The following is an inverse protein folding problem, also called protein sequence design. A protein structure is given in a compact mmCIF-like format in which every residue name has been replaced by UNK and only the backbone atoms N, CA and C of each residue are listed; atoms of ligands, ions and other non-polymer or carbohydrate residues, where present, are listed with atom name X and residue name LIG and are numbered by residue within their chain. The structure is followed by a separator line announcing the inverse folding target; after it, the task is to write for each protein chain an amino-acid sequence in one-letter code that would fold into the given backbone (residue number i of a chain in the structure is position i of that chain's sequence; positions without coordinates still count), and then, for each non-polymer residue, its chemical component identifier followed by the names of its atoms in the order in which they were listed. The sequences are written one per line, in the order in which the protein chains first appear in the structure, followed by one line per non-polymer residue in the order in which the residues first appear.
data_IF_052174910637
#
_entry.id   IF_052174910637
#
_cell.length_a   1.000
_cell.length_b   1.000
_cell.length_c   1.000
_cell.angle_alpha   90.00
_cell.angle_beta   90.00
_cell.angle_gamma   90.00
#
_symmetry.space_group_name_H-M   'P 1'
#
loop_
_entity.id
_entity.type
_entity.pdbx_description
1 polymer ?
#
# COMPACT_ATOMS: atom_id res chain seq x y z
N UNK A 1 2.23 20.77 -16.77
CA UNK A 1 2.04 18.96 -16.20
C UNK A 1 2.81 18.10 -16.36
N UNK A 2 3.87 17.55 -15.47
CA UNK A 2 4.72 16.94 -15.61
C UNK A 2 5.35 16.72 -14.20
N UNK A 3 4.45 15.73 -13.27
CA UNK A 3 5.03 15.57 -12.13
C UNK A 3 4.48 14.61 -11.14
N UNK A 4 4.64 13.31 -12.16
CA UNK A 4 3.71 11.83 -11.65
C UNK A 4 5.53 10.71 -11.76
N UNK A 5 6.61 11.59 -12.44
CA UNK A 5 7.59 10.36 -13.23
C UNK A 5 8.48 9.88 -11.86
N UNK A 6 8.46 10.55 -10.68
CA UNK A 6 9.07 10.26 -9.95
C UNK A 6 8.95 9.33 -8.77
N UNK A 7 7.76 8.67 -8.70
CA UNK A 7 6.71 7.56 -8.04
C UNK A 7 7.10 6.79 -8.98
N UNK A 8 7.10 6.42 -9.86
CA UNK A 8 7.48 5.01 -10.49
C UNK A 8 9.13 4.35 -10.46
N UNK A 9 9.46 5.13 -10.28
CA UNK A 9 10.99 5.12 -10.06
C UNK A 9 11.36 4.43 -8.91
N UNK A 10 11.11 5.17 -7.95
CA UNK A 10 10.48 5.06 -6.46
C UNK A 10 9.83 3.46 -6.70
N UNK A 11 8.65 3.53 -6.99
CA UNK A 11 7.89 2.21 -7.05
C UNK A 11 9.10 1.11 -7.01
N UNK A 12 9.44 1.38 -8.90
CA UNK A 12 10.80 0.32 -9.23
C UNK A 12 11.87 -0.31 -8.23
N UNK A 13 12.41 0.79 -7.37
CA UNK A 13 13.39 0.82 -6.63
C UNK A 13 12.83 -0.06 -5.37
N UNK A 14 11.79 0.68 -4.66
CA UNK A 14 11.26 -0.20 -3.53
C UNK A 14 10.72 -1.89 -3.71
N UNK A 15 10.43 -1.78 -4.88
CA UNK A 15 10.15 -3.74 -5.47
C UNK A 15 11.58 -4.03 -6.11
N UNK A 16 12.57 -3.31 -6.70
CA UNK A 16 13.55 -3.91 -6.50
C UNK A 16 14.16 -5.36 -6.80
N UNK A 17 14.01 -5.51 -4.77
CA UNK A 17 14.70 -6.74 -4.65
C UNK A 17 13.70 -7.96 -4.88
N UNK A 18 12.02 -7.52 -4.98
CA UNK A 18 11.27 -8.78 -4.78
C UNK A 18 10.68 -9.15 -6.58
N UNK A 19 10.72 -7.95 -6.96
CA UNK A 19 11.18 -8.40 -8.36
C UNK A 19 12.72 -8.85 -9.23
N UNK A 20 13.79 -9.19 -8.59
CA UNK A 20 14.46 -9.98 -8.96
C UNK A 20 14.72 -10.99 -8.49
N UNK A 21 13.94 -11.27 -7.39
CA UNK A 21 13.51 -12.89 -7.04
C UNK A 21 12.67 -13.44 -7.56
N UNK A 22 11.55 -12.93 -7.86
CA UNK A 22 10.24 -13.11 -8.84
C UNK A 22 10.73 -13.60 -10.33
N UNK A 23 11.55 -12.43 -11.19
CA UNK A 23 12.22 -12.70 -12.49
C UNK A 23 13.01 -13.24 -12.52
N UNK A 24 14.13 -13.29 -11.73
CA UNK A 24 15.17 -14.48 -10.96
C UNK A 24 14.73 -16.15 -11.64
N UNK A 25 13.24 -16.26 -11.34
CA UNK A 25 12.87 -17.77 -11.62
C UNK A 25 13.33 -17.71 -13.29
N UNK A 26 12.63 -16.78 -14.43
CA UNK A 26 12.67 -16.65 -15.48
C UNK A 26 13.42 -15.82 -16.42
N UNK A 27 14.61 -15.53 -16.33
CA UNK A 27 15.46 -14.08 -16.59
C UNK A 27 15.56 -13.74 -18.30
N UNK A 28 15.40 -15.08 -18.78
CA UNK A 28 14.97 -15.29 -20.34
C UNK A 28 13.74 -14.34 -21.06
N UNK A 29 13.05 -14.99 -20.10
CA UNK A 29 11.74 -14.49 -20.56
C UNK A 29 11.22 -13.07 -20.66
N UNK A 30 11.86 -12.32 -19.22
CA UNK A 30 11.66 -11.05 -18.83
C UNK A 30 12.51 -10.34 -19.92
N UNK A 31 13.76 -10.90 -20.50
CA UNK A 31 14.48 -10.31 -21.37
C UNK A 31 14.40 -9.95 -22.48
N UNK A 32 13.74 -10.88 -22.99
CA UNK A 32 12.88 -10.97 -24.73
C UNK A 32 11.46 -9.97 -24.74
N UNK A 33 10.73 -10.17 -23.70
CA UNK A 33 9.85 -8.87 -23.26
C UNK A 33 9.92 -7.60 -22.96
N UNK A 34 11.33 -7.40 -21.90
CA UNK A 34 12.58 -6.05 -22.22
C UNK A 34 12.23 -5.48 -23.81
N UNK A 35 12.69 -6.28 -24.24
CA UNK A 35 12.97 -6.01 -25.92
C UNK A 35 12.13 -5.62 -26.68
N UNK A 36 10.88 -6.41 -26.70
CA UNK A 36 9.94 -6.49 -27.49
C UNK A 36 9.47 -5.18 -26.74
N UNK A 37 8.95 -4.70 -25.90
CA UNK A 37 8.83 -3.15 -25.59
C UNK A 37 9.83 -1.78 -25.84
N UNK A 38 11.10 -2.35 -26.62
CA UNK A 38 12.01 -1.42 -26.30
C UNK A 38 12.55 -0.35 -25.16
N UNK A 39 12.43 -1.19 -24.21
CA UNK A 39 12.68 -0.56 -22.93
C UNK A 39 14.35 -0.66 -22.78
N UNK A 40 15.12 -0.86 -23.23
CA UNK A 40 16.43 -1.25 -23.17
C UNK A 40 16.83 -0.53 -24.77
N UNK A 41 17.74 0.27 -24.27
CA UNK A 41 18.82 0.07 -25.60
C UNK A 41 19.36 -0.67 -26.04
N UNK A 42 19.72 -1.28 -27.01
CA UNK A 42 20.97 -2.53 -27.97
C UNK A 42 21.89 -3.11 -26.98
N UNK A 43 22.54 -1.62 -26.69
CA UNK A 43 23.57 -1.98 -25.92
C UNK A 43 23.23 -2.21 -24.37
N UNK A 44 21.77 -1.73 -23.66
CA UNK A 44 21.69 -2.06 -22.35
C UNK A 44 20.92 -4.09 -22.62
N UNK A 45 20.69 -4.06 -24.04
CA UNK A 45 20.34 -5.85 -23.71
C UNK A 45 21.81 -6.80 -23.65
N UNK A 46 22.58 -6.17 -24.73
CA UNK A 46 23.58 -6.88 -25.12
C UNK A 46 24.41 -7.25 -23.59
N UNK A 47 24.68 -5.79 -22.60
CA UNK A 47 25.23 -6.07 -21.07
C UNK A 47 24.19 -6.93 -20.35
N UNK A 48 22.57 -6.80 -20.58
CA UNK A 48 22.00 -7.49 -19.41
C UNK A 48 22.16 -9.30 -19.91
N UNK A 49 22.20 -9.43 -21.59
CA UNK A 49 21.83 -10.57 -22.16
C UNK A 49 23.64 -11.28 -21.60
N UNK A 50 24.55 -10.74 -21.55
CA UNK A 50 26.20 -11.09 -21.06
C UNK A 50 26.35 -11.74 -19.89
N UNK A 51 25.53 -11.34 -18.98
CA UNK A 51 25.73 -11.72 -17.78
C UNK A 51 25.32 -13.09 -17.67
N UNK A 52 26.05 -14.13 -17.12
CA UNK A 52 25.68 -15.37 -16.79
C UNK A 52 24.50 -16.01 -15.92
N UNK A 53 24.36 -15.02 -14.61
CA UNK A 53 23.51 -15.34 -13.46
C UNK A 53 22.19 -14.48 -13.89
N UNK A 54 20.65 -15.21 -13.85
CA UNK A 54 19.92 -14.63 -13.88
C UNK A 54 19.49 -13.71 -13.02
N UNK A 55 19.81 -13.28 -11.58
CA UNK A 55 19.39 -12.48 -10.79
C UNK A 55 20.00 -11.40 -11.03
N UNK A 56 21.27 -11.79 -11.23
CA UNK A 56 22.17 -10.23 -12.11
C UNK A 56 21.23 -9.78 -13.06
N UNK A 57 21.20 -10.57 -14.33
CA UNK A 57 20.39 -10.10 -15.07
C UNK A 57 19.18 -9.38 -14.97
N UNK A 58 18.24 -9.29 -14.51
CA UNK A 58 17.45 -8.81 -13.87
C UNK A 58 17.24 -7.29 -12.96
N UNK A 59 18.89 -7.59 -11.92
CA UNK A 59 19.20 -6.40 -11.22
C UNK A 59 19.93 -5.54 -12.50
N UNK A 60 20.85 -5.61 -13.19
CA UNK A 60 21.41 -5.06 -14.46
C UNK A 60 20.28 -4.41 -15.10
N UNK A 61 18.91 -5.23 -15.59
CA UNK A 61 18.26 -4.69 -16.40
C UNK A 61 17.11 -3.63 -15.74
N UNK A 62 16.95 -3.41 -14.29
CA UNK A 62 16.14 -3.02 -13.53
C UNK A 62 16.99 -1.63 -12.74
N UNK A 63 18.69 -1.60 -13.22
CA UNK A 63 19.21 -0.76 -13.05
C UNK A 63 19.12 0.19 -14.25
N UNK A 64 19.46 -0.34 -15.46
CA UNK A 64 19.02 0.66 -16.41
C UNK A 64 18.32 1.13 -16.42
N UNK A 65 16.93 0.47 -16.43
CA UNK A 65 15.62 1.43 -16.43
C UNK A 65 15.62 2.41 -15.39
N UNK A 66 16.04 2.00 -13.94
CA UNK A 66 16.24 3.46 -13.21
C UNK A 66 17.18 4.43 -13.65
N UNK A 67 18.38 4.02 -14.44
CA UNK A 67 19.12 4.80 -14.88
C UNK A 67 18.95 5.58 -16.02
N UNK A 68 18.20 5.04 -17.13
CA UNK A 68 17.60 6.01 -17.76
C UNK A 68 16.26 7.27 -18.18
N UNK A 69 15.67 6.65 -16.82
CA UNK A 69 14.75 7.40 -16.38
C UNK A 69 12.95 7.08 -16.22
N UNK A 70 12.21 7.82 -16.04
CA UNK A 70 10.66 7.53 -15.47
C UNK A 70 9.85 7.01 -16.68
N UNK A 71 10.07 7.50 -17.65
CA UNK A 71 9.54 7.13 -18.41
C UNK A 71 9.23 5.47 -19.35
N UNK A 72 10.89 4.48 -18.78
CA UNK A 72 11.07 3.46 -19.25
C UNK A 72 11.01 2.69 -17.83
N UNK A 73 10.67 3.31 -16.45
CA UNK A 73 10.43 2.40 -15.47
C UNK A 73 8.64 2.73 -15.69
N UNK A 74 7.69 3.43 -15.98
CA UNK A 74 6.66 2.96 -16.07
C UNK A 74 6.37 2.41 -17.31
N UNK A 75 7.11 2.33 -18.88
CA UNK A 75 6.88 1.60 -19.33
C UNK A 75 7.02 -0.42 -18.86
N UNK A 76 7.81 -0.56 -18.01
CA UNK A 76 8.37 -1.75 -16.84
C UNK A 76 7.01 -2.13 -16.34
N UNK A 77 6.69 -1.12 -15.73
CA UNK A 77 5.73 -0.99 -14.71
C UNK A 77 4.44 -1.71 -15.41
N UNK A 78 3.98 -1.09 -16.53
CA UNK A 78 2.88 -1.44 -17.40
C UNK A 78 3.08 -2.75 -18.48
N UNK A 79 4.08 -3.31 -18.56
CA UNK A 79 4.60 -5.06 -18.72
C UNK A 79 4.43 -5.34 -17.82
N UNK A 80 4.83 -5.91 -16.69
CA UNK A 80 4.88 -6.81 -15.47
C UNK A 80 3.28 -6.29 -15.29
N UNK A 81 2.41 -5.53 -15.71
CA UNK A 81 1.02 -6.07 -15.50
C UNK A 81 0.25 -6.34 -16.56
N UNK A 82 0.92 -6.79 -17.52
CA UNK A 82 0.24 -7.66 -18.80
C UNK A 82 0.46 -8.78 -18.20
N UNK A 83 -0.74 -9.21 -19.30
CA UNK A 83 -1.10 -10.87 -18.72
C UNK A 83 -0.12 -11.50 -18.91
N UNK A 84 1.02 -11.69 -19.84
CA UNK A 84 1.91 -12.67 -20.70
C UNK A 84 2.88 -12.55 -19.44
N UNK A 85 3.52 -11.80 -18.55
CA UNK A 85 4.00 -11.79 -17.50
C UNK A 85 3.55 -12.13 -16.11
N UNK A 86 2.04 -12.11 -15.92
CA UNK A 86 1.32 -12.71 -14.64
C UNK A 86 1.22 -14.28 -15.07
N UNK A 87 0.76 -14.61 -16.43
CA UNK A 87 0.85 -16.33 -16.39
C UNK A 87 1.77 -16.90 -15.91
N UNK A 88 3.25 -16.19 -16.58
CA UNK A 88 4.30 -16.65 -16.37
C UNK A 88 4.67 -16.56 -14.84
N UNK A 89 4.62 -15.40 -14.29
CA UNK A 89 5.04 -15.43 -13.07
C UNK A 89 3.65 -14.71 -12.13
N UNK A 90 3.09 -15.79 -11.97
CA UNK A 90 1.88 -15.98 -10.75
C UNK A 90 2.25 -15.36 -9.14
N UNK A 91 3.20 -14.67 -9.05
CA UNK A 91 3.73 -14.14 -7.76
C UNK A 91 3.37 -12.27 -8.22
N UNK A 92 3.37 -11.84 -9.38
CA UNK A 92 3.27 -10.72 -10.14
C UNK A 92 1.49 -9.95 -10.02
N UNK A 93 1.23 -10.96 -9.66
CA UNK A 93 -0.29 -10.77 -9.31
C UNK A 93 -0.44 -9.38 -8.16
N UNK A 94 0.46 -9.45 -7.11
CA UNK A 94 0.48 -8.05 -6.36
C UNK A 94 0.57 -6.91 -6.94
N UNK A 95 1.03 -6.56 -8.49
CA UNK A 95 0.99 -5.54 -9.30
C UNK A 95 -0.28 -5.03 -9.41
N UNK A 96 -0.81 -6.28 -10.19
CA UNK A 96 -1.92 -6.29 -10.67
C UNK A 96 -2.97 -5.54 -9.68
N UNK A 97 -3.37 -5.88 -8.56
CA UNK A 97 -4.62 -5.26 -7.27
C UNK A 97 -3.89 -3.93 -7.17
N UNK A 98 -3.07 -2.97 -7.44
CA UNK A 98 -2.90 -1.52 -7.12
C UNK A 98 -2.05 -1.83 -5.70
N UNK A 99 -1.46 -2.55 -5.55
CA UNK A 99 -1.31 -2.39 -3.85
C UNK A 99 0.31 -3.08 -3.90
N UNK A 100 1.15 -2.48 -4.63
CA UNK A 100 3.06 -2.02 -4.42
C UNK A 100 2.83 -1.15 -3.45
N UNK A 101 2.79 -1.84 -2.02
CA UNK A 101 3.49 -1.21 -0.82
C UNK A 101 4.77 -0.44 -1.23
N UNK A 102 4.54 0.91 -1.24
CA UNK A 102 5.51 1.79 -1.00
C UNK A 102 5.06 2.27 0.05
N UNK A 103 5.99 2.55 1.42
CA UNK A 103 5.69 3.24 2.79
C UNK A 103 5.17 4.94 2.32
N UNK A 104 4.96 5.69 1.09
CA UNK A 104 4.79 6.80 1.18
C UNK A 104 3.31 6.61 0.34
N UNK A 105 2.11 7.46 0.98
CA UNK A 105 1.11 8.06 0.53
C UNK A 105 0.20 7.78 -0.14
N UNK A 106 -0.88 6.50 0.29
CA UNK A 106 -1.89 6.40 -0.19
C UNK A 106 -3.21 7.22 -0.03
N UNK A 107 -3.79 8.04 -1.02
CA UNK A 107 -5.10 7.97 0.18
C UNK A 107 -5.84 6.99 0.67
N UNK A 108 -6.04 7.46 1.91
CA UNK A 108 -7.03 7.02 2.82
C UNK A 108 -6.95 5.63 3.59
N UNK A 109 -5.33 5.13 4.00
CA UNK A 109 -5.69 4.08 5.22
C UNK A 109 -5.00 4.69 6.31
N UNK A 110 -6.23 4.72 7.19
CA UNK A 110 -6.11 5.74 8.45
C UNK A 110 -4.77 5.21 9.41
N UNK A 111 -4.33 6.11 8.92
CA UNK A 111 -3.08 6.13 9.85
C UNK A 111 -2.99 5.96 11.47
N UNK A 112 -2.12 5.25 12.29
CA UNK A 112 -2.10 5.24 13.86
C UNK A 112 -2.16 6.95 14.29
N UNK A 113 -1.61 7.73 13.65
CA UNK A 113 -1.94 9.11 14.39
C UNK A 113 -2.79 9.71 14.28
N UNK A 114 -3.65 8.94 13.22
CA UNK A 114 -5.27 9.71 12.78
C UNK A 114 -5.93 9.02 13.66
N UNK A 115 -5.92 7.53 14.29
CA UNK A 115 -6.53 6.68 15.39
C UNK A 115 -6.39 7.46 16.50
N UNK A 116 -4.94 7.95 17.13
CA UNK A 116 -4.28 8.38 18.48
C UNK A 116 -5.19 10.01 18.76
N UNK A 117 -5.42 10.57 17.64
CA UNK A 117 -6.36 11.79 17.31
C UNK A 117 -7.59 11.88 17.56
N UNK A 118 -8.25 10.84 17.42
CA UNK A 118 -9.57 10.43 17.19
C UNK A 118 -9.97 9.51 18.29
N UNK A 119 -9.25 9.04 18.66
CA UNK A 119 -9.11 8.41 20.17
C UNK A 119 -9.22 8.93 21.27
N UNK A 120 -8.34 10.37 21.35
CA UNK A 120 -8.39 11.06 22.06
C UNK A 120 -10.06 12.02 22.57
N UNK A 121 -10.36 12.04 21.17
CA UNK A 121 -11.58 12.70 20.67
C UNK A 121 -12.76 12.39 21.53
N UNK A 122 -13.00 10.74 21.11
CA UNK A 122 -13.16 9.89 21.69
C UNK A 122 -13.33 9.42 23.02
N UNK A 123 -13.68 10.22 23.66
CA UNK A 123 -14.07 10.12 25.35
C UNK A 123 -15.13 8.82 25.80
N UNK A 124 -15.88 8.92 26.46
CA UNK A 124 -16.45 8.26 27.41
C UNK A 124 -17.45 7.14 26.62
N UNK A 125 -17.69 7.49 25.60
CA UNK A 125 -18.37 7.16 24.58
C UNK A 125 -17.96 6.14 23.92
N UNK A 126 -16.94 5.70 23.66
CA UNK A 126 -16.46 4.69 22.68
C UNK A 126 -16.69 3.50 23.00
N UNK A 127 -17.15 2.85 24.17
CA UNK A 127 -18.30 1.74 23.92
C UNK A 127 -19.41 1.98 23.47
N UNK A 128 -19.83 3.17 23.50
CA UNK A 128 -21.39 3.03 22.64
C UNK A 128 -21.19 3.06 21.33
N UNK A 129 -19.91 3.62 20.64
CA UNK A 129 -19.80 3.97 19.29
C UNK A 129 -18.89 2.51 18.75
N UNK A 130 -18.36 2.11 19.48
CA UNK A 130 -17.73 0.18 19.03
C UNK A 130 -19.13 -0.47 18.67
N UNK A 131 -19.78 -0.33 19.83
CA UNK A 131 -21.23 -1.41 19.31
C UNK A 131 -22.52 -0.54 18.14
N UNK A 132 -22.54 0.33 18.19
CA UNK A 132 -23.47 1.09 17.35
C UNK A 132 -22.98 1.29 16.04
N UNK A 133 -21.78 1.87 16.26
CA UNK A 133 -20.86 2.46 14.64
C UNK A 133 -19.90 1.65 14.25
N UNK A 134 -19.15 0.42 14.97
CA UNK A 134 -18.20 -0.38 14.82
C UNK A 134 -18.90 -1.57 14.90
N UNK A 135 -19.85 -1.34 14.85
CA UNK A 135 -20.59 -3.33 14.62
C UNK A 135 -19.60 -4.28 15.78
N UNK A 136 -18.87 -3.60 16.95
CA UNK A 136 -18.13 -4.60 17.57
C UNK A 136 -18.56 -5.12 18.96
N UNK A 137 -18.60 -6.25 18.65
CA UNK A 137 -19.25 -7.23 20.15
C UNK A 137 -18.94 -6.40 20.93
N UNK A 138 -19.73 -6.47 22.39
CA UNK A 138 -19.41 -6.04 23.85
C UNK A 138 -18.73 -6.42 24.30
N UNK A 139 -18.76 -7.94 24.23
CA UNK A 139 -17.66 -9.12 25.25
C UNK A 139 -16.31 -8.24 24.53
N UNK A 140 -15.85 -8.15 23.13
CA UNK A 140 -14.82 -7.30 22.89
C UNK A 140 -14.41 -6.07 23.52
N UNK A 141 -14.94 -5.21 23.67
CA UNK A 141 -14.64 -3.93 24.37
C UNK A 141 -14.81 -4.12 25.73
N UNK A 142 -15.47 -4.84 26.36
CA UNK A 142 -15.21 -5.45 28.04
C UNK A 142 -13.79 -6.22 27.94
N UNK A 143 -13.40 -6.69 27.19
CA UNK A 143 -11.86 -7.78 27.04
C UNK A 143 -11.27 -6.44 27.13
N UNK A 144 -11.49 -5.15 26.33
CA UNK A 144 -10.16 -4.30 26.10
C UNK A 144 -10.08 -3.29 26.98
N UNK A 145 -11.44 -2.95 27.36
CA UNK A 145 -11.38 -2.66 28.74
C UNK A 145 -10.29 -2.62 30.06
N UNK A 146 -10.30 -4.55 30.09
CA UNK A 146 -9.67 -4.92 31.02
C UNK A 146 -8.18 -5.24 30.96
N UNK A 147 -8.35 -5.43 29.93
CA UNK A 147 -6.98 -5.43 29.07
C UNK A 147 -5.79 -3.84 29.00
N UNK A 148 -6.71 -3.24 28.98
CA UNK A 148 -6.08 -1.58 28.88
C UNK A 148 -6.40 -1.02 29.72
N UNK A 149 -5.23 -0.09 30.28
CA UNK A 149 -5.33 0.92 31.46
C UNK A 149 -5.92 1.94 31.27
N UNK A 150 -5.09 2.53 30.13
CA UNK A 150 -5.26 3.85 29.87
C UNK A 150 -6.62 4.09 29.06
N UNK A 151 -7.65 5.12 29.41
CA UNK A 151 -8.58 5.49 28.49
C UNK A 151 -8.51 5.50 26.84
N UNK A 152 -7.13 6.12 26.63
CA UNK A 152 -6.74 6.31 25.16
C UNK A 152 -6.32 5.32 24.06
N UNK A 153 -5.80 4.10 25.03
CA UNK A 153 -5.37 3.18 24.47
C UNK A 153 -6.69 2.00 24.30
N UNK A 154 -7.25 1.91 25.28
CA UNK A 154 -8.78 1.45 25.07
C UNK A 154 -9.38 1.41 24.15
N UNK A 155 -9.66 2.96 23.10
CA UNK A 155 -9.87 3.25 22.31
C UNK A 155 -9.04 3.34 21.13
N UNK A 156 -7.75 3.46 20.87
CA UNK A 156 -7.11 2.89 19.76
C UNK A 156 -7.39 1.62 19.85
N UNK A 157 -7.05 0.79 21.02
CA UNK A 157 -7.07 -1.15 20.72
C UNK A 157 -8.28 -1.16 19.74
N UNK A 158 -9.86 -0.65 20.15
CA UNK A 158 -10.64 -0.46 19.68
C UNK A 158 -10.89 -0.29 18.13
N UNK A 159 -10.48 0.79 17.84
CA UNK A 159 -10.52 1.24 16.59
C UNK A 159 -9.39 0.24 15.54
N UNK A 160 -8.61 -0.14 16.12
CA UNK A 160 -7.31 -1.02 15.80
C UNK A 160 -7.60 -2.41 15.30
N UNK A 161 -8.85 -2.88 16.08
CA UNK A 161 -9.99 -4.13 15.90
C UNK A 161 -10.70 -4.32 14.74
N UNK A 162 -11.74 -3.03 14.94
CA UNK A 162 -12.59 -2.33 13.87
C UNK A 162 -11.16 -2.56 12.69
N UNK A 163 -10.46 -1.87 12.61
CA UNK A 163 -9.18 -2.21 11.27
C UNK A 163 -9.32 -3.06 10.04
N UNK A 164 -8.45 -3.89 11.70
CA UNK A 164 -8.20 -5.33 11.30
C UNK A 164 -9.11 -6.47 10.77
N UNK A 165 -10.70 -5.56 11.06
CA UNK A 165 -11.94 -6.17 10.98
C UNK A 165 -12.29 -5.52 9.04
N UNK A 166 -12.34 -4.71 9.33
CA UNK A 166 -12.92 -4.25 7.38
C UNK A 166 -11.44 -3.98 6.51
N UNK A 167 -10.68 -4.36 6.76
CA UNK A 167 -9.32 -4.69 6.42
C UNK A 167 -8.93 -4.01 4.36
N UNK A 168 -10.02 -3.45 4.01
CA UNK A 168 -10.27 -2.95 2.64
C UNK A 168 -11.07 -1.61 3.09
N UNK A 169 -11.61 -1.72 3.74
CA UNK A 169 -12.69 -0.56 3.57
C UNK A 169 -12.88 0.63 4.98
N UNK A 170 -11.35 -0.13 5.32
CA UNK A 170 -10.97 0.93 7.02
C UNK A 170 -10.25 2.47 6.51
N UNK A 171 -10.78 2.94 5.88
CA UNK A 171 -10.78 4.45 5.56
C UNK A 171 -11.07 5.15 5.93
N UNK A 172 -10.33 6.43 6.02
CA UNK A 172 -10.03 7.83 7.23
C UNK A 172 -12.00 8.31 6.26
N UNK A 173 -11.90 8.20 5.39
CA UNK A 173 -13.82 9.13 4.90
C UNK A 173 -14.82 8.04 5.30
N UNK A 174 -14.80 6.47 5.71
CA UNK A 174 -15.30 5.92 6.01
C UNK A 174 -15.33 5.68 7.54
N UNK A 175 -14.19 5.68 8.25
CA UNK A 175 -14.26 6.05 9.94
C UNK A 175 -14.81 7.44 10.25
N UNK A 176 -14.72 8.28 9.67
CA UNK A 176 -15.47 9.80 9.47
C UNK A 176 -16.85 9.82 9.04
N UNK A 177 -17.22 8.75 8.31
CA UNK A 177 -18.60 8.95 7.80
C UNK A 177 -19.43 8.21 8.78
N UNK A 178 -19.27 7.02 9.79
CA UNK A 178 -19.23 6.49 10.86
C UNK A 178 -19.42 7.34 11.90
N UNK A 179 -18.35 8.04 12.27
CA UNK A 179 -18.42 8.93 13.70
C UNK A 179 -19.04 9.81 13.15
N UNK A 180 -19.49 10.47 12.21
CA UNK A 180 -20.07 11.75 11.97
C UNK A 180 -21.85 11.19 11.69
N UNK A 181 -22.54 9.78 12.10
CA UNK A 181 -23.67 9.83 12.24
C UNK A 181 -24.18 9.92 13.93
N UNK A 182 -25.21 9.83 13.31
CA UNK A 182 -25.88 10.54 14.60
C UNK A 182 -26.10 9.93 16.23
N UNK A 183 -25.29 9.31 16.06
CA UNK A 183 -25.17 8.08 17.48
C UNK A 183 -23.61 8.46 18.61
N UNK A 184 -22.85 9.77 17.77
CA UNK A 184 -21.56 9.87 18.55
C UNK A 184 -21.30 10.92 18.92
N UNK A 185 -22.05 11.47 19.12
CA UNK A 185 -22.47 13.14 19.80
C UNK A 185 -21.43 13.61 19.57
N UNK A 186 -20.03 13.47 18.99
CA UNK A 186 -19.10 13.99 18.48
C UNK A 186 -19.03 15.29 17.56
N UNK A 187 -18.56 16.46 18.20
CA UNK A 187 -18.28 17.86 17.25
C UNK A 187 -17.37 17.29 15.65
N UNK A 188 -18.04 17.61 14.39
CA UNK A 188 -17.56 17.33 13.32
C UNK A 188 -15.88 17.90 13.70
N UNK A 189 -15.70 19.08 14.61
CA UNK A 189 -13.77 19.55 14.21
C UNK A 189 -12.83 18.50 15.58
N UNK A 190 -13.90 17.12 15.88
CA UNK A 190 -12.91 16.71 16.54
C UNK A 190 -12.83 15.31 15.62
N UNK A 191 -13.46 14.89 13.80
CA UNK A 191 -13.08 14.49 13.46
C UNK A 191 -12.20 14.84 12.15
N UNK A 192 -12.45 15.94 12.10
CA UNK A 192 -11.86 16.57 10.95
C UNK A 192 -10.01 16.27 10.74
N UNK A 193 -9.44 16.36 11.83
CA UNK A 193 -8.28 15.66 11.63
C UNK A 193 -7.78 13.99 10.83
N UNK A 194 -8.87 13.51 10.07
CA UNK A 194 -9.17 12.58 9.95
C UNK A 194 -9.18 13.24 8.30
N UNK A 195 -9.66 14.19 7.77
CA UNK A 195 -9.80 14.54 6.63
C UNK A 195 -8.71 15.43 6.17
N UNK A 196 -7.73 16.70 6.96
CA UNK A 196 -6.89 17.44 7.00
C UNK A 196 -5.40 16.62 6.60
N UNK A 197 -5.45 15.85 5.45
CA UNK A 197 -4.30 15.39 5.80
C UNK A 197 -4.15 14.77 4.33
N UNK A 198 -4.89 14.92 3.39
CA UNK A 198 -4.98 15.00 1.56
C UNK A 198 -4.47 15.94 0.97
#
# INVERSE_FOLDING_TARGET
MAGEPAAEIQQLRGLKARLIEILSADADFVLQHADSSSLLSNSGYQQVRARTVPREKVTDLLDHIIQRGPEEARGLLELLKGPALQETFPMLRFLKDGKINTPSTGPGLVKEKQLMEVACAIGNSWKKIGILALEIPALKLEQIEIDQTQHIDRVFQMLLFWRTRQKTNATAAHLHRLLSQEHCGLPPESIAPLLEGD
#
